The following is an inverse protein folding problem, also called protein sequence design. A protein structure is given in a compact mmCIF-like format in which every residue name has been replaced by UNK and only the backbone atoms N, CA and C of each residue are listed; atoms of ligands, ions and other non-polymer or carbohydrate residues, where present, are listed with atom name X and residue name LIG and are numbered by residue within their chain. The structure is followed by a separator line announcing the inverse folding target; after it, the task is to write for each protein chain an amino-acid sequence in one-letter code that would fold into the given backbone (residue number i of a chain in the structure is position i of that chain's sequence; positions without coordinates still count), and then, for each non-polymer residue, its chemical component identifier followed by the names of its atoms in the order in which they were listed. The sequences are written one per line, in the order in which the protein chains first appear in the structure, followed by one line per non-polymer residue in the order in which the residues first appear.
data_IF_063211866579
#
_entry.id   IF_063211866579
#
_cell.length_a   1.000
_cell.length_b   1.000
_cell.length_c   1.000
_cell.angle_alpha   90.00
_cell.angle_beta   90.00
_cell.angle_gamma   90.00
#
_symmetry.space_group_name_H-M   'P 1'
#
loop_
_entity.id
_entity.type
_entity.pdbx_description
1 polymer ?
#
# COMPACT_ATOMS: atom_id res chain seq x y z
N UNK A 1 -10.40 -15.28 29.09
CA UNK A 1 -10.83 -15.11 27.24
C UNK A 1 -10.95 -13.69 27.72
N UNK A 2 -10.18 -13.00 26.61
CA UNK A 2 -10.27 -11.62 26.26
C UNK A 2 -11.96 -10.95 25.76
N UNK A 3 -13.05 -10.78 26.73
CA UNK A 3 -14.20 -10.64 25.91
C UNK A 3 -14.38 -8.92 25.41
N UNK A 4 -14.75 -9.06 24.20
CA UNK A 4 -14.32 -7.46 23.54
C UNK A 4 -16.09 -7.33 23.27
N UNK A 5 -16.78 -6.10 23.56
CA UNK A 5 -17.77 -5.65 22.84
C UNK A 5 -18.19 -5.96 21.91
N UNK A 6 -17.24 -5.94 20.90
CA UNK A 6 -17.20 -5.44 19.61
C UNK A 6 -17.50 -6.50 18.83
N UNK A 7 -17.60 -7.98 19.58
CA UNK A 7 -17.43 -9.47 19.18
C UNK A 7 -18.89 -9.78 19.87
N UNK A 8 -19.49 -9.20 20.51
CA UNK A 8 -21.12 -9.78 21.03
C UNK A 8 -21.78 -10.03 19.82
N UNK A 9 -22.44 -11.23 19.75
CA UNK A 9 -23.66 -11.74 18.73
C UNK A 9 -22.35 -12.49 17.66
N UNK A 10 -21.27 -12.60 17.65
CA UNK A 10 -20.45 -13.56 17.01
C UNK A 10 -20.27 -15.21 17.56
N UNK A 11 -20.93 -15.97 16.65
CA UNK A 11 -20.58 -17.49 17.16
C UNK A 11 -19.00 -17.83 17.12
N UNK A 12 -18.73 -18.80 17.66
CA UNK A 12 -17.08 -19.33 17.21
C UNK A 12 -16.73 -19.83 18.88
N UNK A 13 -15.69 -20.05 19.21
CA UNK A 13 -14.46 -20.27 20.10
C UNK A 13 -12.97 -19.88 19.71
N UNK A 14 -12.74 -20.37 18.66
CA UNK A 14 -11.32 -20.99 18.40
C UNK A 14 -10.62 -19.49 18.19
N UNK A 15 -11.27 -18.79 17.01
CA UNK A 15 -11.32 -17.84 16.39
C UNK A 15 -11.10 -16.11 17.87
N UNK A 16 -11.30 -16.23 18.92
CA UNK A 16 -11.56 -15.70 20.18
C UNK A 16 -10.09 -16.17 21.05
N UNK A 17 -9.42 -17.10 20.91
CA UNK A 17 -8.24 -17.87 21.39
C UNK A 17 -7.41 -17.62 20.89
N UNK A 18 -7.09 -17.58 19.57
CA UNK A 18 -6.37 -17.70 18.72
C UNK A 18 -6.35 -16.86 16.97
N UNK A 19 -5.50 -16.46 16.70
CA UNK A 19 -5.71 -15.17 14.90
C UNK A 19 -5.82 -16.12 14.07
N UNK A 20 -7.44 -16.46 14.03
CA UNK A 20 -7.93 -17.86 13.04
C UNK A 20 -9.52 -17.03 12.04
N UNK A 21 -8.68 -15.98 11.61
CA UNK A 21 -9.74 -15.11 10.56
C UNK A 21 -10.79 -16.14 9.72
N UNK A 22 -10.37 -17.47 9.45
CA UNK A 22 -10.85 -18.11 8.48
C UNK A 22 -12.16 -18.86 9.66
N UNK A 23 -11.68 -19.43 10.35
CA UNK A 23 -12.75 -19.58 11.95
C UNK A 23 -13.70 -19.08 11.90
N UNK A 24 -13.34 -17.23 12.30
CA UNK A 24 -14.53 -16.46 12.21
C UNK A 24 -15.43 -16.67 11.28
N UNK A 25 -14.70 -16.15 10.21
CA UNK A 25 -15.70 -16.26 9.06
C UNK A 25 -16.36 -17.63 8.65
N UNK A 26 -16.18 -18.61 8.77
CA UNK A 26 -16.61 -19.93 8.46
C UNK A 26 -18.03 -19.71 9.52
N UNK A 27 -17.86 -19.38 10.74
CA UNK A 27 -18.54 -19.39 11.52
C UNK A 27 -20.03 -18.39 11.67
N UNK A 28 -19.55 -17.26 10.79
CA UNK A 28 -20.17 -15.79 10.93
C UNK A 28 -20.93 -15.89 9.81
N UNK A 29 -20.47 -15.96 8.51
CA UNK A 29 -21.03 -15.20 7.58
C UNK A 29 -22.20 -15.83 6.99
N UNK A 30 -23.19 -15.14 6.59
CA UNK A 30 -24.42 -15.57 6.02
C UNK A 30 -24.27 -16.03 4.11
N UNK A 31 -24.50 -17.10 3.95
CA UNK A 31 -24.39 -17.34 2.55
C UNK A 31 -25.56 -16.52 1.73
N UNK A 32 -25.47 -16.35 0.35
CA UNK A 32 -26.42 -15.51 -0.20
C UNK A 32 -26.12 -15.82 -1.53
N UNK A 33 -27.33 -16.70 -1.52
CA UNK A 33 -28.37 -17.33 -3.02
C UNK A 33 -29.32 -16.36 -3.90
N UNK A 34 -29.10 -15.34 -3.68
CA UNK A 34 -30.41 -13.91 -3.98
C UNK A 34 -29.81 -13.59 -5.13
N UNK A 35 -30.15 -12.53 -5.64
CA UNK A 35 -29.88 -11.62 -6.68
C UNK A 35 -29.33 -10.17 -7.05
N UNK A 36 -28.94 -9.41 -7.67
CA UNK A 36 -28.70 -7.97 -7.09
C UNK A 36 -29.83 -7.07 -7.06
N UNK A 37 -31.02 -7.31 -7.00
CA UNK A 37 -31.95 -6.47 -6.83
C UNK A 37 -31.86 -6.32 -5.54
N UNK A 38 -31.52 -5.95 -4.40
CA UNK A 38 -30.97 -5.39 -3.17
C UNK A 38 -30.24 -4.36 -3.50
N UNK A 39 -29.73 -4.70 -4.22
CA UNK A 39 -28.04 -2.92 -4.93
C UNK A 39 -28.69 -1.84 -4.72
N UNK A 40 -28.36 -1.20 -3.97
CA UNK A 40 -28.59 0.47 -4.02
C UNK A 40 -27.68 1.11 -4.57
N UNK A 41 -28.10 2.42 -5.34
CA UNK A 41 -26.97 3.55 -6.15
C UNK A 41 -25.96 4.18 -5.08
N UNK A 42 -25.31 4.98 -5.94
CA UNK A 42 -24.32 5.87 -5.02
C UNK A 42 -25.13 6.85 -4.51
N UNK A 43 -24.37 7.17 -3.28
CA UNK A 43 -24.91 8.37 -2.74
C UNK A 43 -24.71 9.82 -3.16
N UNK A 44 -25.22 10.27 -2.79
CA UNK A 44 -24.51 12.28 -3.06
C UNK A 44 -23.02 12.13 -3.26
N UNK A 45 -22.62 11.93 -1.70
CA UNK A 45 -21.61 12.15 -1.33
C UNK A 45 -20.52 11.33 -1.95
N UNK A 46 -20.92 10.14 -2.35
CA UNK A 46 -20.32 9.33 -3.30
C UNK A 46 -20.07 9.93 -4.64
N UNK A 47 -21.64 10.54 -5.45
CA UNK A 47 -21.30 11.42 -6.79
C UNK A 47 -20.05 12.70 -6.41
N UNK A 48 -20.18 13.44 -5.47
CA UNK A 48 -19.58 14.66 -5.06
C UNK A 48 -17.87 14.20 -4.87
N UNK A 49 -17.35 13.04 -4.22
CA UNK A 49 -15.73 12.92 -4.34
C UNK A 49 -15.34 12.08 -5.88
N UNK A 50 -16.24 11.29 -5.84
CA UNK A 50 -15.89 11.16 -7.29
C UNK A 50 -15.69 11.68 -8.44
N UNK A 51 -17.06 13.01 -8.42
CA UNK A 51 -16.57 13.80 -9.24
C UNK A 51 -15.41 14.37 -9.51
N UNK A 52 -14.92 15.19 -8.07
CA UNK A 52 -13.60 15.71 -7.90
C UNK A 52 -12.15 15.23 -8.17
N UNK A 53 -12.35 13.53 -7.70
CA UNK A 53 -11.36 12.98 -8.01
C UNK A 53 -11.14 12.87 -9.75
N UNK A 54 -12.29 12.51 -10.35
CA UNK A 54 -12.11 12.30 -12.02
C UNK A 54 -11.42 13.54 -12.23
N UNK A 55 -11.79 14.94 -11.64
CA UNK A 55 -11.23 16.33 -12.51
C UNK A 55 -9.84 16.07 -12.01
N UNK A 56 -9.25 15.52 -10.70
CA UNK A 56 -7.99 15.16 -10.89
C UNK A 56 -7.01 14.35 -11.26
N UNK A 57 -7.86 13.19 -12.15
CA UNK A 57 -7.82 12.31 -12.69
C UNK A 57 -7.00 12.74 -14.33
N UNK A 58 -8.21 13.98 -14.78
CA UNK A 58 -7.83 14.38 -16.36
C UNK A 58 -7.16 15.10 -16.01
N UNK A 59 -6.74 15.99 -15.10
CA UNK A 59 -5.52 16.54 -14.78
C UNK A 59 -4.60 15.28 -14.91
N UNK A 60 -4.43 14.89 -14.41
CA UNK A 60 -3.03 13.82 -14.49
C UNK A 60 -2.84 13.38 -15.98
N UNK A 61 -3.99 13.09 -16.56
CA UNK A 61 -3.87 12.20 -17.94
C UNK A 61 -3.33 13.45 -18.62
N UNK A 62 -3.86 15.26 -18.96
CA UNK A 62 -3.28 16.11 -19.36
C UNK A 62 -1.90 16.16 -18.82
N UNK A 63 -1.49 15.95 -17.68
CA UNK A 63 -0.21 16.07 -17.50
C UNK A 63 0.72 14.52 -17.76
N UNK A 64 0.13 13.72 -18.85
CA UNK A 64 1.56 12.98 -18.88
C UNK A 64 1.08 11.31 -18.39
N UNK A 65 0.32 11.55 -17.05
CA UNK A 65 0.14 10.45 -16.80
C UNK A 65 0.60 10.51 -15.60
N UNK A 66 0.70 11.51 -14.96
CA UNK A 66 1.75 12.03 -13.36
C UNK A 66 1.15 13.42 -12.90
N UNK A 67 0.23 13.53 -12.03
CA UNK A 67 -0.21 14.63 -11.39
C UNK A 67 0.95 15.37 -10.28
N UNK A 68 1.23 14.12 -9.51
CA UNK A 68 2.44 14.93 -8.37
C UNK A 68 3.15 13.59 -7.84
N UNK A 69 4.69 14.17 -7.51
CA UNK A 69 5.64 13.32 -6.81
C UNK A 69 6.52 13.79 -6.11
N UNK A 70 6.76 13.34 -5.24
CA UNK A 70 7.51 13.21 -3.99
C UNK A 70 9.36 13.74 -4.66
N UNK A 71 9.74 13.86 -4.10
CA UNK A 71 11.20 14.94 -4.13
C UNK A 71 11.92 14.98 -2.95
N UNK A 72 11.60 15.33 -2.13
CA UNK A 72 12.06 15.64 -0.78
C UNK A 72 12.22 14.12 0.47
N UNK A 73 11.07 13.31 0.32
CA UNK A 73 10.81 12.72 1.39
C UNK A 73 10.20 11.10 1.70
N UNK A 74 11.06 10.65 2.04
CA UNK A 74 11.49 8.95 2.33
C UNK A 74 9.79 8.36 2.45
N UNK A 75 9.11 7.28 1.83
CA UNK A 75 8.12 6.91 1.88
C UNK A 75 8.08 6.22 3.20
N UNK A 76 6.85 5.96 4.12
CA UNK A 76 7.47 5.15 5.57
C UNK A 76 5.86 5.09 5.53
N UNK A 77 5.50 4.23 6.75
CA UNK A 77 4.01 4.30 7.32
C UNK A 77 3.61 5.97 7.85
N UNK A 78 4.79 6.68 8.43
CA UNK A 78 4.02 7.58 8.57
C UNK A 78 4.45 8.81 8.26
N UNK A 79 5.54 8.99 7.38
CA UNK A 79 6.16 9.87 6.72
C UNK A 79 5.34 11.21 6.14
N UNK A 80 4.32 10.91 5.86
CA UNK A 80 3.44 12.07 5.82
C UNK A 80 2.16 11.84 6.40
N UNK A 81 1.52 13.20 6.58
CA UNK A 81 0.26 13.91 7.48
C UNK A 81 -0.81 13.29 6.43
N UNK A 82 -1.98 13.01 7.55
CA UNK A 82 -3.47 12.70 6.63
C UNK A 82 -3.69 13.97 5.35
N UNK A 83 -4.58 13.06 4.28
CA UNK A 83 -4.68 13.57 2.78
C UNK A 83 -5.84 13.52 2.66
N UNK A 84 -7.10 14.24 2.13
CA UNK A 84 -8.21 13.82 1.56
C UNK A 84 -8.61 14.20 0.14
N UNK A 85 -9.63 13.39 -0.90
CA UNK A 85 -9.65 13.41 -1.96
C UNK A 85 -9.87 15.32 -2.62
N UNK A 86 -10.23 16.02 -1.32
CA UNK A 86 -10.76 17.31 -1.59
C UNK A 86 -11.23 17.81 -0.23
N UNK A 87 -10.23 19.01 0.60
CA UNK A 87 -10.49 19.44 1.89
C UNK A 87 -11.49 19.96 2.11
N UNK A 88 -12.17 20.02 1.38
CA UNK A 88 -13.84 21.43 1.53
C UNK A 88 -14.73 20.07 1.36
N UNK A 89 -14.59 18.77 1.08
CA UNK A 89 -15.63 17.30 0.66
C UNK A 89 -14.98 16.44 1.39
N UNK A 90 -13.95 16.88 2.53
CA UNK A 90 -13.90 15.98 3.50
C UNK A 90 -14.61 14.88 4.49
N UNK A 91 -15.36 15.55 4.84
CA UNK A 91 -16.57 15.25 6.06
C UNK A 91 -17.68 14.79 5.30
N UNK A 92 -17.32 14.37 3.80
CA UNK A 92 -18.01 13.28 3.19
C UNK A 92 -17.70 11.93 2.90
N UNK A 93 -16.33 11.67 3.33
CA UNK A 93 -15.55 10.88 3.42
C UNK A 93 -15.71 9.92 4.47
N UNK A 94 -16.49 8.58 4.08
CA UNK A 94 -16.96 7.67 5.02
C UNK A 94 -15.53 6.51 5.74
N UNK A 95 -15.01 6.39 4.85
CA UNK A 95 -13.67 5.45 4.48
C UNK A 95 -12.30 6.74 4.10
N UNK A 96 -11.28 6.91 4.97
CA UNK A 96 -10.86 7.97 4.88
C UNK A 96 -8.85 6.91 4.60
N UNK A 97 -8.25 7.55 3.86
CA UNK A 97 -6.87 7.38 3.49
C UNK A 97 -6.50 7.12 2.14
N UNK A 98 -5.11 7.95 2.14
CA UNK A 98 -4.47 8.02 1.03
C UNK A 98 -2.94 7.76 1.25
N UNK A 99 -2.19 7.49 0.07
CA UNK A 99 -0.53 7.21 0.09
C UNK A 99 -0.01 8.70 0.79
N UNK A 100 0.06 9.45 0.36
CA UNK A 100 0.46 10.68 1.00
C UNK A 100 -0.37 12.07 1.42
N UNK A 101 0.02 12.58 1.39
CA UNK A 101 -0.51 14.16 1.88
C UNK A 101 -1.40 14.99 0.91
N UNK A 102 -1.74 14.29 -0.67
CA UNK A 102 -2.56 14.64 -1.88
C UNK A 102 -2.89 13.40 -2.52
N UNK A 103 -4.14 13.52 -2.82
CA UNK A 103 -4.61 12.86 -3.89
C UNK A 103 -3.54 12.88 -5.22
N UNK A 104 -3.52 11.31 -5.61
CA UNK A 104 -3.03 11.17 -6.78
C UNK A 104 -1.33 11.81 -6.75
N UNK A 105 -0.21 12.13 -5.87
CA UNK A 105 0.53 12.21 -5.70
C UNK A 105 1.43 10.45 -4.99
N UNK A 106 2.54 10.40 -6.07
CA UNK A 106 3.35 9.24 -5.85
C UNK A 106 4.10 9.51 -4.74
N UNK A 107 4.13 8.45 -3.80
CA UNK A 107 5.56 8.16 -3.50
C UNK A 107 6.71 8.22 -3.44
N UNK A 108 8.00 8.73 -2.91
CA UNK A 108 9.22 8.47 -3.40
C UNK A 108 9.60 7.18 -2.75
N UNK A 109 9.75 5.46 -3.37
CA UNK A 109 10.56 4.32 -2.75
C UNK A 109 11.48 3.96 -3.55
N UNK A 110 12.74 4.21 -2.76
CA UNK A 110 13.77 4.37 -2.96
C UNK A 110 14.53 3.01 -2.62
N UNK A 111 13.83 2.36 -1.53
CA UNK A 111 14.93 1.18 -0.89
C UNK A 111 14.77 -0.08 -2.08
N UNK A 112 13.72 0.12 -2.62
CA UNK A 112 14.07 -1.14 -3.34
C UNK A 112 15.20 -0.46 -5.07
N UNK A 113 15.69 0.29 -5.17
CA UNK A 113 16.72 0.94 -5.84
C UNK A 113 16.77 2.68 -6.25
N UNK A 114 17.70 3.08 -5.76
CA UNK A 114 17.77 4.85 -5.69
C UNK A 114 17.54 5.21 -7.13
N UNK A 115 18.65 4.70 -8.18
CA UNK A 115 18.99 4.41 -9.02
C UNK A 115 17.31 4.65 -10.31
N UNK A 116 16.14 3.74 -9.58
CA UNK A 116 15.29 4.04 -10.38
C UNK A 116 13.92 4.77 -10.27
N UNK A 117 13.83 5.22 -8.96
CA UNK A 117 13.00 6.05 -8.32
C UNK A 117 13.76 7.25 -8.50
N UNK A 118 14.82 7.95 -9.05
CA UNK A 118 15.77 9.20 -9.46
C UNK A 118 15.04 9.63 -11.26
N UNK A 119 15.22 8.28 -12.06
CA UNK A 119 14.65 8.06 -13.09
C UNK A 119 13.23 7.93 -13.26
N UNK A 120 12.42 7.63 -12.40
CA UNK A 120 11.22 8.01 -12.33
C UNK A 120 11.14 9.42 -12.49
N UNK A 121 11.21 10.13 -11.24
CA UNK A 121 11.41 11.57 -10.93
C UNK A 121 11.27 11.94 -12.19
N UNK A 122 12.77 12.12 -12.75
CA UNK A 122 13.10 12.84 -13.66
C UNK A 122 12.60 12.74 -15.17
N UNK A 123 12.23 11.64 -15.80
CA UNK A 123 11.54 11.05 -16.23
C UNK A 123 10.14 11.88 -16.77
N UNK A 124 9.35 12.27 -15.44
CA UNK A 124 8.31 13.04 -15.53
C UNK A 124 8.81 14.78 -14.87
N UNK A 125 9.88 15.09 -15.25
CA UNK A 125 10.28 16.56 -15.19
C UNK A 125 10.88 17.01 -13.61
N UNK A 126 10.65 16.07 -12.53
CA UNK A 126 10.76 16.46 -11.58
C UNK A 126 12.48 15.79 -10.92
N UNK A 127 12.83 16.59 -10.14
CA UNK A 127 14.15 16.61 -9.64
C UNK A 127 14.14 16.19 -8.02
N UNK A 128 14.36 15.43 -7.85
CA UNK A 128 14.59 14.70 -6.45
C UNK A 128 15.73 15.10 -5.66
N UNK A 129 15.78 15.27 -4.42
CA UNK A 129 16.67 15.92 -3.79
C UNK A 129 18.12 15.12 -3.67
N UNK A 130 18.44 15.33 -4.03
CA UNK A 130 20.38 14.97 -3.76
C UNK A 130 20.84 14.61 -2.21
N UNK A 131 20.09 15.07 -1.62
CA UNK A 131 20.57 14.78 0.05
C UNK A 131 19.48 12.78 -0.36
N UNK A 132 18.84 12.39 -0.79
CA UNK A 132 18.12 10.95 -0.83
C UNK A 132 19.30 10.31 -1.70
N UNK A 133 19.70 10.60 -2.99
CA UNK A 133 20.62 10.31 -3.62
C UNK A 133 21.98 9.88 -2.26
N UNK A 134 22.39 10.72 -1.78
CA UNK A 134 23.57 10.47 -0.96
C UNK A 134 22.87 9.45 -0.10
N UNK A 135 22.38 9.64 0.93
CA UNK A 135 21.41 8.60 1.66
C UNK A 135 21.48 6.88 1.08
N UNK A 136 21.13 7.14 -0.07
CA UNK A 136 21.09 5.80 -0.74
C UNK A 136 21.93 4.63 -1.49
N UNK A 137 23.21 6.19 -1.23
CA UNK A 137 24.32 5.39 -2.35
C UNK A 137 25.20 5.00 -1.13
N UNK A 138 25.26 5.94 -0.33
CA UNK A 138 26.69 6.02 0.75
C UNK A 138 25.81 5.67 2.05
N UNK A 139 24.97 5.61 2.76
CA UNK A 139 24.42 5.05 3.94
C UNK A 139 23.57 4.04 4.19
N UNK A 140 22.92 4.36 3.13
CA UNK A 140 21.86 2.30 2.79
C UNK A 140 21.89 2.17 1.53
N UNK A 141 22.07 0.97 1.76
CA UNK A 141 22.20 0.10 0.39
C UNK A 141 20.71 -0.44 0.03
N UNK A 142 20.77 -0.19 -1.03
CA UNK A 142 19.24 -0.78 -1.59
C UNK A 142 19.05 -2.11 -2.18
N UNK A 143 17.81 -2.67 -2.58
CA UNK A 143 17.74 -3.98 -2.91
C UNK A 143 18.08 -4.19 -4.46
N UNK A 144 18.23 -3.08 -5.56
CA UNK A 144 18.65 -3.21 -6.35
C UNK A 144 20.59 -2.93 -6.46
N UNK A 145 21.24 -2.60 -5.83
CA UNK A 145 22.43 -2.57 -5.74
C UNK A 145 23.03 -3.89 -5.25
N UNK A 146 22.10 -4.72 -4.25
CA UNK A 146 22.97 -5.91 -3.99
C UNK A 146 22.51 -6.96 -4.79
N UNK A 147 21.56 -6.71 -5.81
CA UNK A 147 21.44 -8.09 -6.37
C UNK A 147 22.43 -8.00 -7.66
N UNK A 148 22.65 -6.33 -8.19
CA UNK A 148 23.50 -6.27 -9.05
C UNK A 148 24.92 -6.70 -8.99
N UNK A 149 25.28 -6.68 -7.75
CA UNK A 149 26.81 -6.85 -7.02
C UNK A 149 26.96 -8.29 -6.64
N UNK A 150 25.51 -9.23 -6.66
CA UNK A 150 25.91 -10.31 -6.39
C UNK A 150 25.31 -11.11 -8.04
N UNK A 151 24.91 -10.34 -8.93
CA UNK A 151 24.85 -10.89 -10.25
C UNK A 151 26.36 -11.77 -10.95
N UNK A 152 25.80 -12.42 -11.74
CA UNK A 152 27.39 -13.18 -12.51
C UNK A 152 27.35 -12.47 -13.48
N UNK A 153 28.24 -12.62 -14.83
CA UNK A 153 28.29 -11.77 -16.07
C UNK A 153 27.25 -12.47 -17.14
N UNK A 154 27.24 -13.93 -16.98
CA UNK A 154 26.23 -14.48 -17.41
C UNK A 154 25.05 -14.08 -17.28
N UNK A 155 24.40 -14.06 -15.82
CA UNK A 155 23.07 -13.53 -15.37
C UNK A 155 22.61 -12.05 -16.28
N UNK A 156 23.73 -11.41 -16.16
CA UNK A 156 23.68 -9.99 -16.65
C UNK A 156 23.26 -10.04 -18.46
N UNK A 157 24.27 -11.00 -18.69
CA UNK A 157 23.99 -11.28 -20.74
C UNK A 157 22.82 -11.85 -21.18
N UNK A 158 21.85 -12.55 -20.02
CA UNK A 158 20.70 -12.89 -20.28
C UNK A 158 19.57 -12.24 -20.17
N UNK A 159 20.03 -11.21 -19.43
CA UNK A 159 19.10 -10.18 -19.14
C UNK A 159 19.27 -8.87 -19.90
N UNK A 160 20.24 -8.91 -20.60
CA UNK A 160 20.82 -8.00 -21.73
C UNK A 160 20.33 -8.40 -22.94
N UNK A 161 20.00 -9.60 -23.41
CA UNK A 161 19.54 -10.28 -24.43
C UNK A 161 18.26 -10.69 -24.59
N UNK A 162 17.21 -9.83 -23.57
CA UNK A 162 16.26 -10.15 -23.39
C UNK A 162 15.30 -11.99 -23.51
N UNK A 163 16.41 -12.76 -22.91
CA UNK A 163 16.01 -14.05 -22.79
C UNK A 163 15.36 -14.48 -21.19
N UNK A 164 15.41 -13.51 -20.20
CA UNK A 164 15.22 -13.44 -19.14
C UNK A 164 15.36 -11.88 -18.74
N UNK A 165 13.84 -11.64 -18.77
CA UNK A 165 13.53 -10.08 -18.62
C UNK A 165 12.61 -9.69 -17.28
N UNK A 166 12.07 -8.43 -17.30
CA UNK A 166 11.11 -8.22 -15.76
C UNK A 166 11.56 -8.63 -14.84
N UNK A 167 12.37 -9.36 -13.79
CA UNK A 167 12.62 -10.32 -13.32
C UNK A 167 12.58 -8.67 -11.80
N UNK A 168 12.57 -9.02 -10.66
CA UNK A 168 12.10 -7.91 -9.43
C UNK A 168 13.61 -7.87 -8.99
N UNK A 169 14.66 -7.24 -9.93
CA UNK A 169 15.68 -6.06 -9.75
C UNK A 169 15.83 -4.73 -9.62
N UNK A 170 14.25 -4.38 -9.83
CA UNK A 170 14.33 -3.03 -10.19
C UNK A 170 13.34 -2.27 -9.43
N UNK A 171 12.27 -3.25 -8.85
CA UNK A 171 10.98 -2.99 -8.10
C UNK A 171 10.24 -4.10 -6.95
N UNK A 172 9.79 -3.13 -6.10
CA UNK A 172 9.62 -4.05 -5.10
C UNK A 172 9.00 -5.64 -5.73
N UNK A 173 9.33 -6.85 -5.33
CA UNK A 173 8.86 -7.92 -5.66
C UNK A 173 7.06 -8.57 -5.72
N UNK A 174 6.63 -7.39 -5.19
CA UNK A 174 5.03 -7.79 -4.43
C UNK A 174 4.48 -9.40 -4.19
N UNK A 175 3.27 -9.92 -4.61
CA UNK A 175 2.88 -11.25 -4.38
C UNK A 175 3.07 -11.84 -3.18
N UNK A 176 2.87 -10.48 -2.22
CA UNK A 176 2.86 -10.76 -0.70
C UNK A 176 1.41 -10.22 -0.09
N UNK A 177 0.41 -11.08 0.09
CA UNK A 177 -1.07 -11.16 0.61
C UNK A 177 -0.85 -10.57 2.18
N UNK A 178 -0.98 -9.56 2.88
CA UNK A 178 -0.83 -9.47 4.47
C UNK A 178 -2.57 -10.09 4.24
N UNK A 179 -2.90 -10.31 5.66
CA UNK A 179 -3.60 -10.99 6.22
C UNK A 179 -5.28 -9.46 7.08
N UNK A 180 -5.57 -8.08 5.94
CA UNK A 180 -5.92 -6.62 6.65
C UNK A 180 -7.23 -6.89 7.35
N UNK A 181 -7.95 -7.95 7.46
CA UNK A 181 -8.85 -8.54 8.11
C UNK A 181 -8.48 -9.28 9.51
N UNK A 182 -7.56 -8.90 9.55
CA UNK A 182 -6.77 -9.21 11.22
C UNK A 182 -6.80 -7.71 11.99
N UNK A 183 -6.22 -6.93 11.28
CA UNK A 183 -6.36 -5.70 12.05
C UNK A 183 -7.85 -5.01 12.53
N UNK A 184 -9.04 -5.65 11.36
CA UNK A 184 -10.63 -5.33 11.56
C UNK A 184 -11.05 -6.27 13.07
N UNK A 185 -10.69 -7.45 13.17
CA UNK A 185 -10.96 -8.76 14.17
C UNK A 185 -10.68 -8.26 15.57
N UNK A 186 -9.19 -7.94 15.32
CA UNK A 186 -8.50 -8.43 16.52
C UNK A 186 -8.11 -7.18 17.17
N UNK A 187 -7.99 -5.80 16.54
CA UNK A 187 -7.38 -5.15 16.74
C UNK A 187 -5.53 -4.93 16.53
N UNK A 188 -5.01 -3.37 17.18
CA UNK A 188 -3.47 -4.10 16.65
C UNK A 188 -2.90 -4.13 18.22
N UNK A 189 -3.10 -3.71 19.19
CA UNK A 189 -3.07 -4.34 20.18
C UNK A 189 -3.01 -5.71 20.39
N UNK A 190 -3.90 -6.66 19.74
CA UNK A 190 -3.62 -7.71 20.55
C UNK A 190 -2.96 -8.65 19.14
N UNK A 191 -2.48 -7.76 17.92
CA UNK A 191 -1.36 -8.56 17.40
C UNK A 191 -0.38 -8.16 17.25
N UNK A 192 -0.08 -7.47 18.23
CA UNK A 192 1.60 -7.26 18.61
C UNK A 192 1.80 -8.17 20.04
N UNK A 193 0.80 -8.03 21.05
CA UNK A 193 0.92 -9.28 21.88
C UNK A 193 0.80 -10.53 20.99
N UNK A 194 0.42 -11.09 20.28
CA UNK A 194 0.65 -12.28 19.49
C UNK A 194 1.79 -12.58 18.89
N UNK A 195 2.51 -11.26 18.72
CA UNK A 195 3.69 -11.04 17.64
C UNK A 195 4.85 -11.52 18.57
N UNK A 196 4.78 -11.03 19.72
CA UNK A 196 5.21 -10.97 21.12
C UNK A 196 5.58 -12.51 21.18
N UNK A 197 4.70 -13.06 21.48
CA UNK A 197 4.60 -14.81 21.95
C UNK A 197 5.43 -15.18 20.41
N UNK A 198 5.11 -15.33 19.48
CA UNK A 198 5.89 -15.98 18.19
C UNK A 198 7.51 -15.62 18.24
N UNK A 199 7.50 -14.49 18.46
CA UNK A 199 9.21 -13.82 19.09
C UNK A 199 9.82 -14.69 20.35
N UNK A 200 8.73 -15.14 21.28
CA UNK A 200 9.37 -15.96 22.23
C UNK A 200 9.78 -17.66 22.25
N UNK A 201 9.12 -17.71 21.03
CA UNK A 201 8.93 -19.08 21.01
C UNK A 201 10.24 -19.71 19.96
#
# INVERSE_FOLDING_TARGET
MKDYTQWEGFEGRIWKEEVNVRDFIQKNYTPYDGDESFLAGPTEATNKLWGALQKLQKAERAKGGVLDMETEVVSSLTSYGPGYIDEELKDLEQVVGIQTDKPLKRAFMPYGGIKMAEQACTTYGYQPSAELHKIFTEYTRTHNQAVFDAYTPEMKRARHSHIITGLPDTYGRGRIVGDYRRVALYGIDHLIEAKQHDFAN
#
